data_IF_819431585332
#
_entry.id   IF_819431585332
#
_cell.length_a   1.000
_cell.length_b   1.000
_cell.length_c   1.000
_cell.angle_alpha   90.00
_cell.angle_beta   90.00
_cell.angle_gamma   90.00
#
_symmetry.space_group_name_H-M   'P 1'
#
loop_
_entity.id
_entity.type
_entity.pdbx_description
1 polymer ?
#
# COMPACT_ATOMS: atom_id res chain seq x y z
N UNK A 1 -10.01 -17.35 -16.35
CA UNK A 1 -9.60 -17.61 -15.04
C UNK A 1 -7.88 -17.74 -15.23
N UNK A 2 -6.92 -16.73 -14.84
CA UNK A 2 -5.35 -16.78 -15.07
C UNK A 2 -4.58 -16.83 -13.19
N UNK A 3 -4.02 -17.68 -13.43
CA UNK A 3 -3.77 -17.57 -11.72
C UNK A 3 -2.71 -16.81 -11.81
N UNK A 4 -2.16 -16.29 -10.39
CA UNK A 4 -1.43 -15.88 -9.79
C UNK A 4 0.44 -16.00 -10.45
N UNK A 5 1.26 -14.85 -10.94
CA UNK A 5 2.34 -15.59 -11.01
C UNK A 5 3.03 -15.99 -10.27
N UNK A 6 3.40 -17.68 -10.27
CA UNK A 6 3.89 -18.18 -9.10
C UNK A 6 5.45 -18.09 -9.42
N UNK A 7 5.79 -16.95 -9.95
CA UNK A 7 7.43 -16.39 -10.64
C UNK A 7 7.30 -15.07 -9.68
N UNK A 8 6.43 -14.68 -9.31
CA UNK A 8 6.78 -13.22 -8.65
C UNK A 8 6.18 -12.20 -10.01
N UNK A 9 6.14 -11.32 -9.59
CA UNK A 9 5.78 -9.74 -10.22
C UNK A 9 6.77 -9.12 -11.16
N UNK A 10 7.23 -8.60 -12.26
CA UNK A 10 8.24 -8.27 -12.73
C UNK A 10 7.37 -6.59 -13.46
N UNK A 11 8.17 -5.66 -13.01
CA UNK A 11 7.75 -4.62 -13.51
C UNK A 11 8.97 -3.26 -13.89
N UNK A 12 8.99 -2.09 -14.50
CA UNK A 12 9.34 -0.68 -14.40
C UNK A 12 9.94 -0.53 -13.22
N UNK A 13 11.45 -0.14 -12.81
CA UNK A 13 11.34 0.55 -11.32
C UNK A 13 10.90 1.93 -11.42
N UNK A 14 9.63 2.90 -11.10
CA UNK A 14 9.22 4.61 -11.36
C UNK A 14 9.50 4.66 -9.97
N UNK A 15 10.08 5.93 -10.20
CA UNK A 15 10.52 6.26 -8.89
C UNK A 15 9.49 7.56 -8.44
N UNK A 16 8.84 7.46 -7.36
CA UNK A 16 7.49 8.89 -7.07
C UNK A 16 7.42 9.27 -6.23
N UNK A 17 8.51 10.15 -5.78
CA UNK A 17 9.12 11.07 -4.47
C UNK A 17 8.08 12.19 -3.82
N UNK A 18 7.29 12.41 -4.94
CA UNK A 18 5.76 13.70 -4.62
C UNK A 18 4.32 13.31 -5.08
N UNK A 19 3.61 14.14 -4.15
CA UNK A 19 2.24 13.65 -4.93
C UNK A 19 2.16 13.91 -6.48
N UNK A 20 2.96 15.29 -6.95
CA UNK A 20 2.46 15.89 -8.03
C UNK A 20 3.26 14.22 -8.99
N UNK A 21 4.70 13.79 -8.80
CA UNK A 21 4.69 12.62 -9.41
C UNK A 21 3.60 11.51 -9.51
N UNK A 22 3.02 11.41 -8.69
CA UNK A 22 1.85 10.28 -8.90
C UNK A 22 1.37 10.88 -9.63
N UNK A 23 0.41 12.21 -10.03
CA UNK A 23 -0.06 13.32 -10.46
C UNK A 23 0.08 12.82 -12.51
N UNK A 24 1.46 12.70 -12.71
CA UNK A 24 2.59 12.66 -13.84
C UNK A 24 2.34 10.82 -14.35
N UNK A 25 2.41 10.19 -13.46
CA UNK A 25 2.44 8.71 -13.71
C UNK A 25 0.98 8.27 -13.78
N UNK A 26 -0.07 8.97 -13.03
CA UNK A 26 -1.52 8.30 -13.67
C UNK A 26 -1.30 9.30 -15.28
N UNK A 27 -1.48 10.28 -15.23
CA UNK A 27 -1.04 11.01 -17.11
C UNK A 27 -0.82 10.22 -17.55
N UNK A 28 0.57 10.02 -17.77
CA UNK A 28 1.39 10.21 -18.50
C UNK A 28 2.59 8.66 -18.46
N UNK A 29 2.14 7.89 -17.73
CA UNK A 29 3.32 6.72 -17.75
C UNK A 29 2.52 5.66 -18.89
N UNK A 30 3.71 5.17 -19.66
CA UNK A 30 3.38 4.18 -20.80
C UNK A 30 2.54 3.04 -20.30
N UNK A 31 2.10 2.16 -21.31
CA UNK A 31 0.83 0.72 -21.13
C UNK A 31 1.79 0.11 -20.60
N UNK A 32 2.49 0.04 -19.46
CA UNK A 32 3.31 -1.19 -19.06
C UNK A 32 2.93 -1.13 -17.28
N UNK A 33 3.94 -2.39 -16.55
CA UNK A 33 3.61 -2.91 -15.50
C UNK A 33 5.11 -1.92 -14.79
N UNK A 34 4.55 -1.20 -13.59
CA UNK A 34 5.53 -0.64 -12.75
C UNK A 34 5.68 -0.92 -11.37
N UNK A 35 7.09 -1.26 -10.95
CA UNK A 35 7.07 -1.10 -9.49
C UNK A 35 7.26 0.32 -9.20
N UNK A 36 6.39 0.63 -8.62
CA UNK A 36 6.61 2.43 -7.83
C UNK A 36 7.06 2.63 -6.50
N UNK A 37 8.55 3.62 -6.82
CA UNK A 37 9.20 3.62 -5.35
C UNK A 37 8.87 4.76 -4.51
N UNK A 38 8.02 4.70 -3.46
CA UNK A 38 7.45 5.23 -3.03
C UNK A 38 7.87 6.29 -1.72
N UNK A 39 7.69 7.67 -1.07
CA UNK A 39 8.31 7.54 0.70
C UNK A 39 7.04 6.99 1.28
N UNK A 40 7.03 6.87 2.68
CA UNK A 40 5.93 6.36 2.98
C UNK A 40 4.73 6.99 3.75
N UNK A 41 5.04 8.98 3.74
CA UNK A 41 4.24 9.58 4.01
C UNK A 41 3.17 9.53 2.53
N UNK A 42 3.71 9.13 1.50
CA UNK A 42 2.67 9.15 -0.12
C UNK A 42 1.89 8.32 -0.17
N UNK A 43 2.05 6.56 0.74
CA UNK A 43 1.57 5.83 1.24
C UNK A 43 0.14 5.80 1.91
N UNK A 44 -0.66 6.66 1.18
CA UNK A 44 -2.12 6.62 1.77
C UNK A 44 -3.27 5.96 0.92
N UNK A 45 -4.22 5.29 1.54
CA UNK A 45 -5.20 4.99 0.80
C UNK A 45 -6.12 5.39 -0.62
N UNK A 46 -6.32 6.96 -0.24
CA UNK A 46 -6.27 7.54 -1.50
C UNK A 46 -5.39 7.44 -2.39
N UNK A 47 -4.30 7.44 -2.28
CA UNK A 47 -3.17 7.68 -3.33
C UNK A 47 -3.14 6.01 -3.71
N UNK A 48 -3.02 4.92 -3.14
CA UNK A 48 -2.80 3.95 -3.28
C UNK A 48 -4.19 2.80 -4.43
N UNK A 49 -5.36 3.98 -3.95
CA UNK A 49 -6.42 3.76 -4.78
C UNK A 49 -6.40 4.38 -6.45
N UNK A 50 -5.91 5.53 -6.28
CA UNK A 50 -5.99 6.24 -7.40
C UNK A 50 -5.02 5.82 -8.40
N UNK A 51 -3.84 5.02 -7.94
CA UNK A 51 -3.05 4.45 -8.44
C UNK A 51 -3.19 2.45 -9.48
N UNK A 52 -3.97 2.03 -8.34
CA UNK A 52 -4.29 0.57 -8.46
C UNK A 52 -5.09 0.66 -10.20
N UNK A 53 -6.18 2.20 -9.97
CA UNK A 53 -7.32 2.61 -10.94
C UNK A 53 -6.40 2.69 -12.31
N UNK A 54 -5.36 3.11 -12.22
CA UNK A 54 -4.50 3.10 -13.61
C UNK A 54 -4.34 1.43 -14.22
N UNK A 55 -4.46 0.23 -13.47
CA UNK A 55 -3.48 -0.75 -13.97
C UNK A 55 -2.31 -0.65 -14.34
N UNK A 56 -1.52 -0.19 -14.01
CA UNK A 56 0.19 0.36 -14.48
C UNK A 56 0.86 -0.49 -13.30
N UNK A 57 0.32 -0.22 -12.19
CA UNK A 57 0.93 -0.93 -10.76
C UNK A 57 1.01 -2.45 -10.68
N UNK A 58 2.46 -2.59 -10.75
CA UNK A 58 2.75 -4.46 -10.61
C UNK A 58 3.07 -4.39 -9.12
N UNK A 59 3.49 -3.48 -8.48
CA UNK A 59 4.30 -3.56 -6.88
C UNK A 59 4.59 -2.04 -6.61
N UNK A 60 4.94 -1.78 -5.44
CA UNK A 60 4.93 -0.49 -4.56
C UNK A 60 5.80 -0.87 -3.36
N UNK A 61 7.19 -0.41 -3.62
CA UNK A 61 8.24 -0.40 -2.75
C UNK A 61 8.12 0.90 -1.96
N UNK A 62 7.88 0.81 -0.57
CA UNK A 62 8.09 2.18 -0.08
C UNK A 62 9.44 2.28 0.49
N UNK A 63 10.07 2.65 0.58
CA UNK A 63 10.97 3.98 1.22
C UNK A 63 11.00 4.86 2.75
N UNK A 64 11.60 3.92 4.09
CA UNK A 64 11.69 4.45 5.28
C UNK A 64 12.58 5.40 5.01
N UNK A 65 12.29 6.89 5.29
CA UNK A 65 13.47 7.68 5.40
C UNK A 65 13.46 8.39 6.76
N UNK A 66 13.26 8.05 8.38
CA UNK A 66 12.65 8.30 9.45
C UNK A 66 11.56 9.35 9.46
N UNK A 67 11.41 9.61 8.30
CA UNK A 67 9.79 10.36 8.43
C UNK A 67 9.07 9.25 8.33
N UNK A 68 7.82 9.50 9.68
CA UNK A 68 6.75 8.89 10.18
C UNK A 68 5.66 10.08 9.80
N UNK A 69 4.42 9.94 9.60
CA UNK A 69 3.43 10.31 9.76
C UNK A 69 3.13 10.79 11.40
N UNK A 70 2.68 11.76 11.84
CA UNK A 70 2.44 12.30 13.37
C UNK A 70 1.17 11.14 14.76
N UNK A 71 0.74 10.38 13.42
CA UNK A 71 -0.53 9.42 14.00
C UNK A 71 -1.01 8.38 12.80
N UNK A 72 -0.70 7.02 13.04
CA UNK A 72 -0.54 6.26 12.01
C UNK A 72 -0.81 5.02 12.42
N UNK A 73 -1.83 4.03 12.43
CA UNK A 73 -2.59 3.04 12.52
C UNK A 73 -2.54 2.47 11.36
N UNK A 74 -2.35 1.50 10.73
CA UNK A 74 -2.58 0.42 9.78
C UNK A 74 -4.23 -0.12 10.15
N UNK A 75 -4.10 -0.38 11.22
CA UNK A 75 -5.67 -1.60 11.15
C UNK A 75 -6.86 -0.55 11.40
N UNK A 76 -8.09 -1.10 11.69
CA UNK A 76 -9.51 -0.61 11.65
C UNK A 76 -9.78 0.28 12.99
N UNK A 77 -10.56 1.46 12.74
CA UNK A 77 -10.69 2.51 14.35
C UNK A 77 -11.06 1.55 15.29
N UNK A 78 -12.09 -0.04 14.98
CA UNK A 78 -12.34 -0.86 15.80
C UNK A 78 -11.99 -2.14 15.51
N UNK A 79 -10.78 -2.37 15.92
CA UNK A 79 -9.74 -3.55 15.95
C UNK A 79 -11.04 -4.94 16.37
N UNK A 80 -11.00 -5.64 15.92
CA UNK A 80 -11.97 -6.97 16.36
C UNK A 80 -13.19 -6.92 17.05
N UNK A 81 -14.13 -5.61 16.80
CA UNK A 81 -15.29 -5.15 16.91
C UNK A 81 -16.19 -6.31 16.58
N UNK A 82 -16.28 -6.84 15.57
CA UNK A 82 -17.23 -8.04 15.06
C UNK A 82 -17.01 -9.57 15.64
N UNK A 83 -16.02 -9.47 16.29
CA UNK A 83 -15.64 -10.86 17.04
C UNK A 83 -15.96 -10.25 19.25
N UNK A 84 -16.35 -8.94 19.24
CA UNK A 84 -16.46 -8.74 20.83
C UNK A 84 -18.32 -8.81 21.13
N UNK A 85 -18.14 -8.59 22.24
CA UNK A 85 -19.50 -8.56 22.97
C UNK A 85 -20.19 -7.08 22.60
N UNK A 86 -19.63 -6.34 21.89
CA UNK A 86 -19.96 -4.55 21.32
C UNK A 86 -20.39 -4.64 19.91
N UNK A 87 -20.41 -6.03 19.49
CA UNK A 87 -20.61 -5.73 18.33
C UNK A 87 -22.29 -5.08 17.64
N UNK A 88 -22.92 -5.92 18.47
CA UNK A 88 -24.67 -4.77 17.91
C UNK A 88 -24.50 -3.16 18.92
N UNK A 89 -23.31 -2.50 19.10
CA UNK A 89 -23.38 -1.63 19.58
C UNK A 89 -23.61 -0.35 18.22
N UNK A 90 -23.95 0.63 18.40
CA UNK A 90 -24.31 1.76 17.20
C UNK A 90 -24.36 3.14 17.80
N UNK A 91 -22.84 3.75 18.44
CA UNK A 91 -22.05 4.00 17.15
C UNK A 91 -21.23 2.81 17.58
N UNK A 92 -20.40 1.77 16.84
CA UNK A 92 -19.61 0.79 18.01
C UNK A 92 -18.14 1.90 18.05
N UNK A 93 -17.45 1.40 19.29
CA UNK A 93 -16.12 2.16 19.71
C UNK A 93 -15.53 2.34 19.45
N UNK A 94 -14.75 3.88 19.14
CA UNK A 94 -13.39 4.19 18.12
C UNK A 94 -12.21 3.99 19.23
N UNK A 95 -12.08 2.95 19.34
CA UNK A 95 -10.17 2.49 20.06
C UNK A 95 -9.31 3.27 19.40
N UNK A 96 -9.08 2.87 18.11
CA UNK A 96 -7.88 3.33 17.38
C UNK A 96 -8.47 5.10 16.66
N UNK A 97 -8.49 6.24 16.88
CA UNK A 97 -8.18 7.24 15.98
C UNK A 97 -7.33 7.37 15.57
N UNK A 98 -6.04 6.55 15.38
CA UNK A 98 -5.19 6.92 14.89
C UNK A 98 -5.32 6.60 13.63
N UNK A 99 -6.54 6.03 12.71
CA UNK A 99 -6.45 4.57 11.68
C UNK A 99 -6.73 5.13 10.30
N UNK A 100 -5.53 4.67 9.71
CA UNK A 100 -5.59 4.53 7.94
C UNK A 100 -5.65 3.51 7.50
N UNK A 101 -6.17 2.29 7.80
CA UNK A 101 -6.98 1.11 6.93
C UNK A 101 -6.09 0.64 5.98
N UNK A 102 -4.62 0.39 6.32
CA UNK A 102 -3.95 0.12 4.99
C UNK A 102 -3.57 -1.29 5.49
N UNK A 103 -3.73 -1.83 6.24
CA UNK A 103 -3.51 -3.24 6.75
C UNK A 103 -4.43 -4.00 5.90
N UNK A 104 -5.90 -3.45 5.83
CA UNK A 104 -6.89 -4.40 5.97
C UNK A 104 -7.40 -4.16 4.14
N UNK A 105 -7.32 -2.94 3.12
CA UNK A 105 -7.67 -3.18 2.32
C UNK A 105 -6.50 -2.90 1.50
N UNK A 106 -5.64 -3.23 1.61
CA UNK A 106 -4.07 -3.44 0.77
C UNK A 106 -4.38 -4.93 0.31
N UNK A 107 -4.86 -5.00 -0.51
CA UNK A 107 -5.08 -6.65 -1.39
C UNK A 107 -4.72 -6.38 -2.77
N UNK A 108 -4.76 -5.15 -3.60
CA UNK A 108 -4.25 -4.91 -5.13
C UNK A 108 -2.97 -4.82 -5.42
N UNK A 109 -2.04 -5.33 -4.54
CA UNK A 109 -0.77 -5.14 -5.22
C UNK A 109 0.36 -5.55 -3.85
N UNK A 110 1.81 -6.37 -4.63
CA UNK A 110 2.73 -6.75 -3.54
C UNK A 110 3.00 -5.55 -2.84
N UNK A 111 3.13 -5.31 -2.17
CA UNK A 111 3.86 -4.33 -0.84
C UNK A 111 5.08 -4.75 -0.26
N UNK A 112 6.41 -4.12 -0.21
CA UNK A 112 7.59 -4.49 -0.15
C UNK A 112 8.21 -3.19 1.08
N UNK A 113 8.27 -3.33 2.10
CA UNK A 113 9.26 -2.00 2.86
C UNK A 113 10.55 -1.84 2.72
N UNK A 114 11.46 -1.02 2.03
CA UNK A 114 12.80 -0.67 2.74
C UNK A 114 13.49 0.09 3.70
N UNK A 115 14.05 -0.61 4.22
CA UNK A 115 14.75 0.23 5.49
C UNK A 115 15.93 0.73 5.39
N UNK A 116 16.01 2.07 4.72
CA UNK A 116 17.69 2.55 4.31
C UNK A 116 18.10 3.06 5.91
N UNK A 117 19.08 2.51 6.19
CA UNK A 117 19.99 3.22 7.12
C UNK A 117 21.40 3.56 6.56
N UNK A 118 21.85 4.27 6.85
CA UNK A 118 23.05 4.96 6.53
C UNK A 118 23.87 4.35 5.89
N UNK A 119 24.48 3.68 4.77
CA UNK A 119 25.45 2.41 4.26
C UNK A 119 24.41 1.42 4.40
N UNK A 120 23.57 0.77 5.06
CA UNK A 120 22.71 -0.35 5.05
C UNK A 120 21.45 -0.67 4.57
N UNK A 121 21.14 -1.19 3.00
CA UNK A 121 19.44 -1.49 2.76
C UNK A 121 19.62 -2.65 3.20
N UNK A 122 18.85 -2.54 4.15
CA UNK A 122 17.59 -3.97 4.94
C UNK A 122 16.42 -3.75 4.80
N UNK A 123 16.30 -4.91 4.05
CA UNK A 123 14.80 -5.46 3.83
C UNK A 123 14.12 -5.64 4.91
N UNK A 124 13.02 -5.07 5.68
CA UNK A 124 12.22 -5.26 6.33
C UNK A 124 10.79 -5.26 6.00
N UNK A 125 10.84 -7.14 5.47
CA UNK A 125 9.21 -7.62 5.54
C UNK A 125 8.88 -7.29 3.86
N UNK A 126 8.57 -8.54 3.13
CA UNK A 126 7.64 -8.43 1.78
C UNK A 126 6.34 -9.16 2.37
N UNK A 127 5.32 -7.56 2.35
CA UNK A 127 3.65 -8.87 2.57
C UNK A 127 3.51 -9.25 1.17
N UNK A 128 3.72 -10.41 0.76
CA UNK A 128 2.98 -11.41 -0.62
C UNK A 128 1.87 -11.62 -0.08
N UNK A 129 0.61 -10.89 -0.99
CA UNK A 129 -1.20 -11.56 -0.69
C UNK A 129 -1.10 -12.19 -2.03
N UNK A 130 -0.98 -12.87 -2.33
CA UNK A 130 -1.18 -14.03 -3.28
C UNK A 130 -2.21 -14.27 -3.69
N UNK A 131 -2.89 -13.69 -4.97
CA UNK A 131 -4.41 -13.04 -5.51
C UNK A 131 -4.69 -11.84 -4.72
N UNK A 132 -4.90 -10.88 -6.18
CA UNK A 132 -5.91 -9.81 -6.12
C UNK A 132 -5.51 -8.55 -7.27
N UNK A 133 -4.71 -8.67 -8.12
CA UNK A 133 -3.76 -7.66 -8.84
C UNK A 133 -4.73 -7.97 -10.65
N UNK A 134 -5.81 -8.16 -10.51
CA UNK A 134 -7.24 -8.34 -11.13
C UNK A 134 -8.20 -7.61 -11.13
N UNK A 135 -7.96 -6.60 -11.87
CA UNK A 135 -9.72 -6.41 -12.92
C UNK A 135 -10.20 -6.32 -13.89
N UNK A 136 -10.83 -7.26 -14.43
CA UNK A 136 -11.74 -7.17 -15.53
C UNK A 136 -11.59 -5.40 -16.36
#
# INVERSE_FOLDING_TARGET
MMLASHFGDTGVIYNVPTEESIKTFEASAPNDKFALVMPLLLVTKDNLQRLVKTGKVAAVIVKVDGKQPMSFSPDDPCPNCEYSILRDMNPLPQWNPAVSIMAIEMHACMLTIIHMRLGHVALQGAVSIPDLCHYE
#
